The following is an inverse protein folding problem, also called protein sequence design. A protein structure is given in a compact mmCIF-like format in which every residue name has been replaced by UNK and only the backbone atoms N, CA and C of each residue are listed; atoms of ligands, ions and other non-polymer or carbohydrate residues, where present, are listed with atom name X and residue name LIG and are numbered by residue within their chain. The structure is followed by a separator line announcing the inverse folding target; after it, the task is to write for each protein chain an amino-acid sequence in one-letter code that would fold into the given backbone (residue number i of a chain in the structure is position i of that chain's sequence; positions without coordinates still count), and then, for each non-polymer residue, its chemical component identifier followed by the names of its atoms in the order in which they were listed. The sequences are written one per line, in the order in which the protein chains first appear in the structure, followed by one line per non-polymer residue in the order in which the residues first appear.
data_IF_740272837009
#
_entry.id   IF_740272837009
#
_cell.length_a   1.000
_cell.length_b   1.000
_cell.length_c   1.000
_cell.angle_alpha   90.00
_cell.angle_beta   90.00
_cell.angle_gamma   90.00
#
_symmetry.space_group_name_H-M   'P 1'
#
loop_
_entity.id
_entity.type
_entity.pdbx_description
1 polymer ?
#
# COMPACT_ATOMS: atom_id res chain seq x y z
N UNK A 1 49.76 63.06 -13.55
CA UNK A 1 49.70 61.36 -13.86
C UNK A 1 47.97 60.49 -13.72
N UNK A 2 47.06 60.57 -14.29
CA UNK A 2 45.90 60.08 -14.26
C UNK A 2 46.25 58.46 -14.43
N UNK A 3 45.69 57.83 -13.10
CA UNK A 3 45.76 56.31 -13.34
C UNK A 3 43.94 56.13 -13.64
N UNK A 4 43.98 55.38 -14.37
CA UNK A 4 42.92 54.92 -14.86
C UNK A 4 42.67 53.77 -14.00
N UNK A 5 41.99 53.27 -13.48
CA UNK A 5 41.59 51.94 -12.72
C UNK A 5 40.58 50.97 -13.62
N UNK A 6 41.02 50.26 -14.10
CA UNK A 6 40.21 49.43 -14.90
C UNK A 6 39.43 48.12 -13.86
N UNK A 7 38.46 48.49 -13.19
CA UNK A 7 37.77 47.56 -12.96
C UNK A 7 36.88 46.67 -13.77
N UNK A 8 37.99 45.19 -13.69
CA UNK A 8 37.46 43.84 -14.28
C UNK A 8 36.46 43.28 -13.35
N UNK A 9 34.94 43.71 -14.16
CA UNK A 9 34.36 42.66 -13.51
C UNK A 9 34.32 41.23 -13.98
N UNK A 10 35.02 40.32 -13.43
CA UNK A 10 34.50 38.85 -14.00
C UNK A 10 33.36 38.35 -13.68
N UNK A 11 32.65 37.69 -14.62
CA UNK A 11 31.46 37.13 -14.05
C UNK A 11 31.78 36.18 -13.08
N UNK A 12 31.20 35.91 -12.26
CA UNK A 12 30.87 35.10 -11.35
C UNK A 12 30.10 34.03 -11.66
N UNK A 13 30.69 32.92 -12.41
CA UNK A 13 29.94 31.64 -12.60
C UNK A 13 30.09 31.09 -11.68
N UNK A 14 28.70 30.81 -11.13
CA UNK A 14 28.13 29.58 -10.48
C UNK A 14 28.28 28.99 -11.01
N UNK A 15 29.52 27.62 -10.47
CA UNK A 15 29.18 26.42 -11.27
C UNK A 15 28.05 25.81 -10.59
N UNK A 16 27.63 25.19 -11.28
CA UNK A 16 26.46 24.34 -10.37
C UNK A 16 27.02 23.23 -10.52
N UNK A 17 26.56 22.61 -9.30
CA UNK A 17 27.45 21.26 -9.09
C UNK A 17 26.46 20.32 -10.05
N UNK A 18 26.95 20.06 -11.14
CA UNK A 18 26.82 18.85 -11.91
C UNK A 18 27.21 17.66 -11.12
N UNK A 19 25.91 17.31 -10.85
CA UNK A 19 25.62 15.97 -9.71
C UNK A 19 26.59 14.93 -10.92
N UNK A 20 27.54 14.44 -10.33
CA UNK A 20 28.36 13.44 -11.21
C UNK A 20 27.63 12.27 -11.03
N UNK A 21 27.25 11.50 -12.62
CA UNK A 21 27.05 10.28 -12.97
C UNK A 21 27.76 9.08 -12.09
N UNK A 22 27.43 8.67 -11.52
CA UNK A 22 27.80 7.61 -10.81
C UNK A 22 28.69 6.52 -12.11
N UNK A 23 29.90 6.57 -11.60
CA UNK A 23 31.09 6.37 -12.61
C UNK A 23 30.93 5.12 -11.86
N UNK A 24 30.85 4.05 -12.70
CA UNK A 24 31.89 2.91 -13.05
C UNK A 24 33.09 2.77 -12.30
N UNK A 25 33.04 2.30 -10.68
CA UNK A 25 34.46 2.31 -9.73
C UNK A 25 34.60 3.52 -8.88
N UNK A 26 33.62 4.65 -8.80
CA UNK A 26 33.71 5.48 -7.94
C UNK A 26 32.97 5.20 -6.76
N UNK A 27 33.27 4.54 -5.84
CA UNK A 27 32.75 3.69 -4.64
C UNK A 27 32.20 5.22 -3.56
N UNK A 28 33.06 6.11 -3.52
CA UNK A 28 33.27 6.77 -2.71
C UNK A 28 32.14 8.60 -3.06
N UNK A 29 31.87 8.16 -4.18
CA UNK A 29 31.74 9.39 -4.91
C UNK A 29 32.52 10.52 -4.92
N UNK A 30 33.39 10.91 -5.30
CA UNK A 30 34.84 11.70 -4.74
C UNK A 30 34.29 12.24 -6.53
N UNK A 31 34.06 11.33 -7.44
CA UNK A 31 34.16 11.88 -8.34
C UNK A 31 35.66 11.82 -9.81
N UNK A 32 36.39 10.96 -8.52
CA UNK A 32 37.29 10.13 -9.17
C UNK A 32 37.90 9.17 -8.74
N UNK A 33 38.07 8.53 -9.51
CA UNK A 33 37.98 6.82 -9.72
C UNK A 33 39.50 6.40 -9.13
N UNK A 34 40.18 6.34 -7.74
CA UNK A 34 41.30 6.20 -7.33
C UNK A 34 41.54 4.97 -6.26
N UNK A 35 42.56 5.14 -6.16
CA UNK A 35 42.54 3.92 -4.83
C UNK A 35 41.54 4.11 -3.37
N UNK A 36 41.19 5.19 -2.99
CA UNK A 36 40.25 5.15 -2.24
C UNK A 36 38.81 4.29 -2.23
N UNK A 37 38.43 4.40 -3.26
CA UNK A 37 37.69 3.23 -3.93
C UNK A 37 37.91 2.13 -3.72
N UNK A 38 38.61 1.41 -4.14
CA UNK A 38 39.14 0.44 -3.71
C UNK A 38 39.02 -0.19 -1.80
N UNK A 39 39.65 1.29 -1.08
CA UNK A 39 39.52 0.71 0.48
C UNK A 39 38.49 1.15 0.79
N UNK A 40 37.42 2.13 0.37
CA UNK A 40 35.76 1.90 0.62
C UNK A 40 34.99 0.38 0.20
N UNK A 41 35.22 0.11 -0.61
CA UNK A 41 34.76 -1.48 -1.01
C UNK A 41 35.34 -2.06 -0.27
N UNK A 42 36.62 -2.13 0.02
CA UNK A 42 37.07 -3.23 0.68
C UNK A 42 36.88 -3.43 2.70
N UNK A 43 36.64 -1.76 2.99
CA UNK A 43 35.86 -1.45 4.14
C UNK A 43 34.54 -1.81 4.17
N UNK A 44 33.48 -1.84 3.59
CA UNK A 44 31.98 -2.30 2.82
C UNK A 44 32.78 -3.90 3.52
N UNK A 45 33.49 -4.03 2.64
CA UNK A 45 33.01 -6.04 2.34
C UNK A 45 33.64 -6.92 4.08
N UNK A 46 34.26 -5.85 4.52
CA UNK A 46 35.20 -6.86 5.18
C UNK A 46 35.16 -6.26 6.64
N UNK A 47 35.14 -4.64 7.12
CA UNK A 47 35.01 -4.14 7.94
C UNK A 47 34.16 -3.36 8.43
N UNK A 48 32.47 -4.10 7.98
CA UNK A 48 31.57 -3.17 7.93
C UNK A 48 31.22 -1.61 8.07
N UNK A 49 32.24 -1.13 7.05
CA UNK A 49 32.01 0.33 6.42
C UNK A 49 30.87 0.33 6.43
N UNK A 50 30.55 1.72 5.93
CA UNK A 50 29.35 2.53 5.33
C UNK A 50 28.94 1.56 3.96
N UNK A 51 27.76 1.46 3.93
CA UNK A 51 27.09 0.50 2.81
C UNK A 51 27.33 1.55 1.33
N UNK A 52 27.67 0.80 0.22
CA UNK A 52 27.78 1.17 -1.12
C UNK A 52 26.68 2.44 -1.58
N UNK A 53 26.77 3.44 -1.80
CA UNK A 53 26.14 4.23 -2.61
C UNK A 53 25.54 3.63 -3.62
N UNK A 54 26.18 2.89 -4.63
CA UNK A 54 25.84 2.07 -5.53
C UNK A 54 26.35 1.19 -5.66
N UNK A 55 25.67 0.43 -5.05
CA UNK A 55 26.61 -1.73 -4.83
C UNK A 55 26.57 -2.05 -6.84
N UNK A 56 25.76 -1.38 -7.95
CA UNK A 56 25.85 -1.66 -9.13
C UNK A 56 27.54 -1.40 -9.94
N UNK A 57 28.24 -0.32 -9.29
CA UNK A 57 29.41 0.30 -9.86
C UNK A 57 30.48 -0.67 -9.32
N UNK A 58 30.17 -1.02 -8.24
CA UNK A 58 30.83 -2.54 -7.76
C UNK A 58 31.34 -3.89 -8.73
N UNK A 59 30.17 -4.07 -9.32
CA UNK A 59 29.48 -5.31 -10.37
C UNK A 59 30.44 -4.97 -11.66
N UNK A 60 31.94 -5.73 -11.36
CA UNK A 60 32.76 -5.09 -12.64
C UNK A 60 32.60 -6.34 -13.12
N UNK A 61 32.27 -7.40 -12.80
CA UNK A 61 32.52 -9.04 -13.48
C UNK A 61 31.28 -9.36 -14.00
N UNK A 62 29.90 -8.35 -13.96
CA UNK A 62 28.80 -8.56 -14.25
C UNK A 62 27.96 -9.82 -13.74
N UNK A 63 28.50 -10.11 -12.91
CA UNK A 63 27.77 -11.13 -11.87
C UNK A 63 25.97 -11.06 -11.50
N UNK A 64 25.37 -9.95 -11.80
CA UNK A 64 24.41 -9.48 -11.65
C UNK A 64 23.36 -9.27 -10.14
N UNK A 65 24.34 -8.73 -9.26
CA UNK A 65 23.78 -8.80 -7.84
C UNK A 65 24.94 -8.65 -6.58
N UNK A 66 25.86 -9.81 -6.78
CA UNK A 66 26.90 -10.18 -5.52
C UNK A 66 28.14 -9.07 -5.65
N UNK A 67 28.36 -8.57 -4.42
CA UNK A 67 29.13 -7.65 -4.51
C UNK A 67 30.46 -8.49 -3.44
N UNK A 68 31.29 -9.55 -4.18
CA UNK A 68 32.35 -10.50 -3.54
C UNK A 68 33.26 -10.36 -3.55
N UNK A 69 34.49 -11.32 -3.11
CA UNK A 69 35.78 -10.96 -3.67
C UNK A 69 36.10 -11.02 -4.74
N UNK A 70 35.11 -11.60 -5.59
CA UNK A 70 35.77 -11.90 -6.96
C UNK A 70 35.53 -10.13 -7.84
N UNK A 71 34.41 -9.24 -7.47
CA UNK A 71 34.00 -8.29 -7.42
C UNK A 71 35.52 -7.19 -7.31
N UNK A 72 36.02 -7.43 -6.11
CA UNK A 72 37.40 -7.01 -5.47
C UNK A 72 38.51 -7.24 -6.57
N UNK A 73 38.65 -8.53 -6.59
CA UNK A 73 39.66 -9.17 -7.75
C UNK A 73 39.59 -8.10 -8.68
N UNK A 74 37.99 -8.35 -9.62
CA UNK A 74 38.17 -7.80 -10.88
C UNK A 74 38.42 -6.41 -10.77
N UNK A 75 38.26 -5.32 -9.84
CA UNK A 75 38.47 -3.97 -9.87
C UNK A 75 40.02 -3.81 -9.91
N UNK A 76 40.50 -4.69 -8.99
CA UNK A 76 42.40 -4.54 -8.43
C UNK A 76 42.41 -4.86 -10.15
N UNK A 77 42.54 -5.87 -10.66
CA UNK A 77 43.26 -6.81 -11.75
C UNK A 77 42.78 -5.69 -13.03
N UNK A 78 41.69 -4.92 -13.54
CA UNK A 78 41.33 -4.28 -14.64
C UNK A 78 41.85 -2.79 -14.39
N UNK A 79 41.66 -1.84 -13.05
CA UNK A 79 42.11 -1.26 -12.71
C UNK A 79 43.45 -0.64 -12.34
N UNK A 80 44.06 -1.71 -11.45
CA UNK A 80 45.32 -0.81 -10.59
C UNK A 80 46.53 -1.77 -11.21
N UNK A 81 46.42 -3.06 -12.04
CA UNK A 81 47.33 -4.34 -12.02
C UNK A 81 47.97 -3.56 -13.39
N UNK A 82 46.66 -3.77 -14.74
CA UNK A 82 47.09 -3.62 -15.75
C UNK A 82 46.14 -2.89 -16.15
N UNK A 83 46.67 -1.14 -16.58
CA UNK A 83 45.76 -0.26 -17.17
C UNK A 83 45.41 -0.59 -18.37
N UNK A 84 44.17 -0.83 -17.99
CA UNK A 84 43.20 -1.27 -19.47
C UNK A 84 42.83 -1.78 -20.38
N UNK A 85 43.55 -3.24 -19.80
CA UNK A 85 43.11 -4.49 -20.40
C UNK A 85 41.70 -5.33 -20.35
N UNK A 86 41.06 -4.76 -19.40
CA UNK A 86 39.45 -5.10 -19.38
C UNK A 86 38.77 -4.01 -18.91
N UNK A 87 37.57 -3.62 -19.64
CA UNK A 87 36.67 -2.54 -19.44
C UNK A 87 36.09 -3.34 -18.33
N UNK A 88 35.41 -3.03 -17.43
CA UNK A 88 34.16 -3.10 -15.95
C UNK A 88 33.10 -3.08 -16.64
N UNK A 89 32.22 -4.40 -16.37
CA UNK A 89 31.32 -4.65 -16.80
C UNK A 89 30.29 -4.16 -15.86
N UNK A 90 30.07 -2.37 -15.51
CA UNK A 90 29.32 -2.16 -14.46
C UNK A 90 27.54 -2.13 -15.17
N UNK A 91 27.10 -2.86 -14.74
CA UNK A 91 25.37 -3.01 -15.21
C UNK A 91 24.75 -1.97 -15.25
N UNK A 92 24.67 -0.76 -15.34
CA UNK A 92 23.31 0.32 -14.67
C UNK A 92 22.70 0.29 -16.22
N UNK A 93 21.51 -0.43 -15.90
CA UNK A 93 19.99 -0.37 -16.79
C UNK A 93 19.82 0.49 -16.33
N UNK A 94 19.51 1.83 -16.87
CA UNK A 94 18.40 2.76 -16.45
C UNK A 94 17.04 2.38 -16.95
N UNK A 95 16.41 2.36 -15.92
CA UNK A 95 14.93 1.93 -16.01
C UNK A 95 14.08 2.82 -15.82
N UNK A 96 13.38 2.79 -17.57
CA UNK A 96 12.75 3.72 -18.30
C UNK A 96 11.12 3.53 -18.39
N UNK A 97 10.90 2.46 -17.19
CA UNK A 97 9.69 2.14 -17.16
C UNK A 97 9.03 2.27 -15.98
N UNK A 98 8.99 3.58 -15.44
CA UNK A 98 8.32 4.83 -14.67
C UNK A 98 7.59 5.68 -15.22
N UNK A 99 6.96 6.61 -14.06
CA UNK A 99 5.83 7.46 -14.30
C UNK A 99 6.36 8.93 -12.79
N UNK A 100 6.22 9.49 -13.15
CA UNK A 100 6.15 10.89 -11.88
C UNK A 100 4.92 11.25 -12.00
N UNK A 101 4.19 11.88 -10.48
CA UNK A 101 3.35 12.46 -10.01
C UNK A 101 4.20 13.70 -8.64
N UNK A 102 3.78 14.86 -9.59
CA UNK A 102 3.77 15.67 -7.94
C UNK A 102 2.53 16.29 -7.04
N UNK A 103 2.55 16.35 -6.57
CA UNK A 103 1.66 16.88 -5.22
C UNK A 103 1.83 18.17 -5.49
N UNK A 104 0.61 18.74 -4.78
CA UNK A 104 0.96 20.70 -4.54
C UNK A 104 1.68 20.85 -3.62
N UNK A 105 1.54 22.58 -3.88
CA UNK A 105 2.71 23.05 -2.89
C UNK A 105 2.15 23.16 -1.64
N UNK A 106 2.43 22.61 -0.67
CA UNK A 106 1.84 21.90 0.60
C UNK A 106 1.90 23.88 1.62
N UNK A 107 0.92 24.80 1.39
CA UNK A 107 0.48 25.62 1.58
C UNK A 107 0.60 26.37 2.76
N UNK A 108 0.97 24.73 3.57
CA UNK A 108 0.73 25.01 5.16
C UNK A 108 1.83 25.66 6.09
N UNK A 109 3.02 25.48 5.80
CA UNK A 109 4.07 25.90 6.72
C UNK A 109 4.16 27.39 6.43
N UNK A 110 4.20 28.14 6.75
CA UNK A 110 4.22 29.65 6.80
C UNK A 110 5.82 29.47 7.23
N UNK A 111 6.52 30.44 6.39
CA UNK A 111 7.94 30.59 6.45
C UNK A 111 8.68 30.46 7.86
N UNK A 112 8.17 30.68 9.16
CA UNK A 112 8.76 30.45 10.16
C UNK A 112 8.34 29.35 11.34
N UNK A 113 8.17 28.06 10.50
CA UNK A 113 7.63 26.47 11.27
C UNK A 113 8.89 25.79 11.09
N UNK A 114 10.39 26.23 11.49
CA UNK A 114 11.82 25.42 11.65
C UNK A 114 12.16 25.20 10.40
N UNK A 115 13.41 24.38 10.31
CA UNK A 115 14.11 23.07 9.54
C UNK A 115 12.33 22.22 9.44
N UNK A 116 11.83 22.63 7.86
CA UNK A 116 11.04 21.14 7.55
C UNK A 116 11.59 20.36 7.98
N UNK A 117 10.78 19.27 8.17
CA UNK A 117 11.51 17.83 8.58
C UNK A 117 11.30 16.95 7.41
N UNK A 118 12.12 16.82 6.61
CA UNK A 118 12.04 15.96 5.57
C UNK A 118 11.61 14.58 6.27
N UNK A 119 10.26 13.92 5.42
CA UNK A 119 9.76 12.91 6.15
C UNK A 119 10.39 11.21 5.70
N UNK A 120 11.22 11.56 4.79
CA UNK A 120 12.17 10.26 4.27
C UNK A 120 11.08 9.61 3.07
N UNK A 121 11.36 8.39 2.92
CA UNK A 121 10.43 8.04 1.66
C UNK A 121 9.61 6.58 1.98
N UNK A 122 8.92 6.24 1.78
CA UNK A 122 8.74 5.22 2.23
C UNK A 122 7.94 4.31 0.45
N UNK A 123 7.55 3.09 0.25
CA UNK A 123 7.03 2.35 -0.65
C UNK A 123 6.16 1.38 -0.59
N UNK A 124 5.20 1.42 -1.97
CA UNK A 124 3.91 0.33 -1.73
C UNK A 124 3.58 -0.24 -3.24
N UNK A 125 3.72 -1.96 -2.52
CA UNK A 125 3.61 -2.52 -4.24
C UNK A 125 2.03 -2.25 -4.25
N UNK A 126 2.04 -2.04 -5.67
CA UNK A 126 0.16 -2.18 -5.96
C UNK A 126 0.35 -2.89 -7.10
N UNK A 127 0.03 -3.90 -6.98
CA UNK A 127 -0.25 -5.13 -8.22
C UNK A 127 1.23 -5.24 -8.95
N UNK A 128 1.62 -5.06 -9.96
CA UNK A 128 2.87 -5.62 -10.98
C UNK A 128 3.66 -3.82 -10.86
N UNK A 129 3.34 -3.05 -9.43
CA UNK A 129 3.64 -1.68 -10.09
C UNK A 129 4.40 -0.93 -8.23
N UNK A 130 5.48 -0.74 -8.08
CA UNK A 130 5.88 0.07 -7.08
C UNK A 130 5.80 1.48 -6.93
N UNK A 131 4.80 2.02 -6.23
CA UNK A 131 5.11 3.51 -5.79
C UNK A 131 5.55 4.17 -4.67
N UNK A 132 6.22 4.98 -5.19
CA UNK A 132 7.46 5.72 -3.67
C UNK A 132 7.19 6.91 -3.95
N UNK A 133 6.94 7.05 -2.25
CA UNK A 133 6.73 8.72 -2.18
C UNK A 133 7.58 8.57 -1.24
N UNK A 134 7.42 10.47 -1.23
CA UNK A 134 8.50 11.06 -0.50
C UNK A 134 7.59 12.25 -0.20
N UNK A 135 7.05 12.16 0.84
CA UNK A 135 6.26 13.09 1.51
C UNK A 135 6.83 14.49 2.35
N UNK A 136 6.29 15.27 1.83
CA UNK A 136 7.30 17.30 2.29
C UNK A 136 8.55 17.42 1.73
N UNK A 137 8.55 16.92 1.11
CA UNK A 137 10.30 16.95 0.24
C UNK A 137 10.57 18.61 -0.15
N UNK A 138 11.13 19.06 1.12
CA UNK A 138 11.56 20.38 1.06
C UNK A 138 12.97 20.89 0.25
N UNK A 139 13.54 20.05 -0.69
CA UNK A 139 14.42 20.43 -1.27
C UNK A 139 13.92 20.72 -3.15
N UNK A 140 12.92 20.22 -3.22
CA UNK A 140 12.66 20.12 -4.49
C UNK A 140 12.33 21.55 -4.43
N UNK A 141 12.40 22.67 -5.56
CA UNK A 141 12.23 23.77 -5.30
C UNK A 141 11.34 24.28 -6.34
N UNK A 142 10.75 23.29 -7.44
CA UNK A 142 10.50 24.01 -8.56
C UNK A 142 9.29 22.91 -9.01
N UNK A 143 8.41 23.35 -9.52
CA UNK A 143 6.91 22.37 -10.26
C UNK A 143 7.35 21.26 -10.93
N UNK A 144 8.40 20.92 -11.57
CA UNK A 144 9.19 19.90 -12.40
C UNK A 144 9.91 19.20 -11.64
N UNK A 145 9.29 17.74 -11.68
CA UNK A 145 10.00 16.55 -11.17
C UNK A 145 10.23 15.85 -11.60
N UNK A 146 11.18 15.06 -11.75
CA UNK A 146 11.60 13.86 -12.22
C UNK A 146 12.37 12.33 -11.05
N UNK A 147 12.69 11.10 -11.23
CA UNK A 147 13.09 10.81 -10.51
C UNK A 147 14.00 9.60 -11.69
N UNK A 148 14.85 9.67 -11.71
CA UNK A 148 16.61 8.52 -12.70
C UNK A 148 15.86 7.60 -11.95
N UNK A 149 15.48 6.31 -12.17
CA UNK A 149 15.69 4.71 -11.80
C UNK A 149 16.91 4.20 -12.66
N UNK A 150 17.70 3.27 -11.53
CA UNK A 150 18.34 2.18 -11.97
C UNK A 150 18.02 1.39 -11.72
N UNK A 151 18.02 0.29 -12.29
CA UNK A 151 17.92 -1.29 -12.01
C UNK A 151 19.26 -2.37 -11.32
N UNK A 152 19.21 -3.09 -10.46
CA UNK A 152 19.80 -3.75 -10.29
C UNK A 152 19.39 -5.54 -9.70
N UNK A 153 19.07 -6.37 -10.35
CA UNK A 153 18.01 -7.35 -9.67
C UNK A 153 17.16 -6.67 -9.40
N UNK A 154 16.74 -6.93 -8.21
CA UNK A 154 15.38 -6.32 -7.79
C UNK A 154 15.39 -5.25 -6.33
N UNK A 155 16.95 -4.75 -7.01
CA UNK A 155 17.08 -3.33 -6.13
C UNK A 155 17.31 -1.90 -7.35
N UNK A 156 16.08 -1.16 -6.58
CA UNK A 156 15.58 -0.01 -7.41
C UNK A 156 16.80 1.00 -6.55
N UNK A 157 17.39 2.19 -7.65
CA UNK A 157 17.71 3.22 -7.02
C UNK A 157 17.43 4.63 -7.91
N UNK A 158 16.68 5.13 -7.05
CA UNK A 158 15.72 6.48 -7.79
C UNK A 158 17.03 7.76 -7.42
N UNK A 159 17.07 8.90 -8.30
CA UNK A 159 17.90 9.92 -7.99
C UNK A 159 16.21 11.14 -8.38
N UNK A 160 16.18 11.70 -6.96
CA UNK A 160 15.03 12.33 -7.96
C UNK A 160 16.28 14.14 -8.63
N UNK A 161 15.32 14.78 -9.53
CA UNK A 161 15.82 15.84 -10.22
C UNK A 161 14.39 16.87 -10.16
N UNK A 162 14.88 18.45 -10.16
CA UNK A 162 14.31 19.36 -10.50
C UNK A 162 14.42 19.25 -12.10
N UNK A 163 13.58 19.44 -12.88
CA UNK A 163 13.47 19.26 -13.93
C UNK A 163 13.34 21.15 -14.92
N UNK A 164 13.20 22.23 -14.13
CA UNK A 164 12.95 23.57 -14.79
C UNK A 164 13.86 24.06 -14.39
N UNK A 165 13.96 25.41 -14.72
CA UNK A 165 14.68 26.28 -14.49
C UNK A 165 14.78 26.82 -13.46
N UNK A 166 16.20 26.73 -12.29
CA UNK A 166 16.63 27.47 -10.96
C UNK A 166 14.85 28.10 -10.65
N UNK A 167 14.67 27.83 -9.83
CA UNK A 167 13.75 28.58 -8.94
C UNK A 167 14.08 28.73 -7.40
N UNK A 168 13.21 29.18 -6.43
CA UNK A 168 13.51 29.64 -5.07
C UNK A 168 12.75 28.34 -4.61
N UNK A 169 13.07 27.76 -3.82
CA UNK A 169 12.49 26.80 -2.38
C UNK A 169 11.42 27.18 -1.81
N UNK A 170 10.04 27.62 -1.90
CA UNK A 170 9.15 28.06 -1.59
C UNK A 170 7.72 27.41 -0.12
N UNK A 171 8.16 26.09 -1.18
CA UNK A 171 7.40 24.97 -0.14
C UNK A 171 7.51 23.73 -0.02
N UNK A 172 7.49 22.78 0.67
CA UNK A 172 7.09 20.88 0.41
C UNK A 172 6.68 20.87 -0.45
N UNK A 173 6.66 19.70 -1.15
CA UNK A 173 5.87 19.02 -1.91
C UNK A 173 5.91 17.35 -1.59
N UNK A 174 4.85 16.83 -1.62
CA UNK A 174 4.40 15.30 -1.67
C UNK A 174 4.67 14.98 -3.20
N UNK A 175 5.68 14.22 -3.00
CA UNK A 175 6.46 13.28 -4.67
C UNK A 175 6.03 11.83 -4.71
N UNK A 176 5.39 11.91 -5.86
CA UNK A 176 5.50 10.33 -5.74
C UNK A 176 6.07 9.99 -7.61
N UNK A 177 7.08 8.70 -7.19
CA UNK A 177 6.83 8.06 -8.77
C UNK A 177 6.58 6.64 -8.70
N UNK A 178 6.14 6.04 -9.97
CA UNK A 178 5.96 4.43 -10.15
C UNK A 178 6.64 3.62 -10.87
N UNK A 179 7.26 2.97 -10.17
CA UNK A 179 8.23 1.97 -10.97
C UNK A 179 7.25 0.59 -11.66
N UNK A 180 6.99 0.48 -12.66
CA UNK A 180 5.82 -0.09 -13.64
C UNK A 180 6.42 -1.68 -13.60
N UNK A 181 5.35 -2.82 -13.98
CA UNK A 181 5.70 -3.91 -14.58
C UNK A 181 6.75 -4.78 -14.27
N UNK A 182 6.57 -5.03 -13.13
CA UNK A 182 7.40 -5.81 -11.70
C UNK A 182 7.10 -6.99 -12.12
N UNK A 183 7.82 -8.10 -12.31
CA UNK A 183 7.67 -8.84 -12.08
C UNK A 183 7.44 -9.70 -10.71
N UNK A 184 6.45 -10.87 -10.19
CA UNK A 184 6.52 -10.94 -8.84
C UNK A 184 8.03 -10.82 -7.69
N UNK A 185 7.98 -10.93 -6.86
CA UNK A 185 9.36 -10.60 -6.17
C UNK A 185 9.30 -9.63 -4.78
N UNK A 186 10.58 -9.37 -4.05
CA UNK A 186 11.12 -8.69 -3.12
C UNK A 186 12.18 -7.85 -3.67
N UNK A 187 11.75 -6.70 -3.34
CA UNK A 187 12.14 -5.56 -4.13
C UNK A 187 12.67 -3.74 -3.20
N UNK A 188 13.86 -4.10 -3.06
CA UNK A 188 14.37 -3.04 -2.65
C UNK A 188 14.17 -1.54 -3.25
N UNK A 189 14.08 -0.65 -2.91
CA UNK A 189 14.17 0.83 -3.32
C UNK A 189 15.01 1.91 -2.12
N UNK A 190 15.81 2.64 -3.48
CA UNK A 190 16.83 3.03 -2.69
C UNK A 190 16.51 4.67 -3.23
N UNK A 191 16.13 5.84 -2.41
CA UNK A 191 15.56 7.37 -2.95
C UNK A 191 16.70 8.07 -2.12
N UNK A 192 17.26 8.79 -2.97
CA UNK A 192 18.35 9.73 -3.18
C UNK A 192 18.18 11.46 -3.58
N UNK A 193 18.17 12.18 -2.91
CA UNK A 193 17.61 13.56 -3.16
C UNK A 193 18.43 13.92 -4.63
N UNK A 194 17.90 15.73 -4.38
CA UNK A 194 18.60 16.08 -5.55
C UNK A 194 19.66 17.10 -5.51
N UNK A 195 20.47 16.38 -3.77
CA UNK A 195 21.62 16.70 -3.49
C UNK A 195 22.43 16.11 -3.14
N UNK A 196 21.98 14.67 -3.64
CA UNK A 196 22.71 13.67 -3.47
C UNK A 196 22.94 12.86 -1.90
N UNK A 197 22.31 13.37 -1.25
CA UNK A 197 21.49 12.34 -0.01
C UNK A 197 20.73 11.24 0.05
N UNK A 198 20.98 10.48 1.03
CA UNK A 198 20.25 9.19 1.09
C UNK A 198 18.69 10.01 2.05
N UNK A 199 17.78 9.49 1.38
CA UNK A 199 16.29 9.77 1.46
C UNK A 199 15.89 8.53 2.31
N UNK A 200 15.90 7.53 1.92
CA UNK A 200 15.33 6.05 2.65
C UNK A 200 16.14 5.16 1.76
N UNK A 201 15.64 3.87 2.66
CA UNK A 201 15.64 2.18 2.01
C UNK A 201 14.28 1.87 2.21
N UNK A 202 13.70 1.35 1.61
CA UNK A 202 12.63 0.42 1.65
C UNK A 202 12.43 -0.66 1.14
N UNK A 203 11.69 -2.12 1.35
CA UNK A 203 11.45 -2.97 0.80
C UNK A 203 9.79 -3.24 0.65
N UNK A 204 9.70 -3.25 -0.42
CA UNK A 204 7.85 -3.98 -1.19
C UNK A 204 8.43 -5.50 -1.72
N UNK A 205 7.25 -6.40 -1.50
CA UNK A 205 7.33 -7.53 -2.01
C UNK A 205 6.01 -7.33 -3.25
N UNK A 206 6.24 -7.34 -4.34
CA UNK A 206 5.33 -7.38 -5.50
C UNK A 206 4.54 -8.43 -5.81
N UNK A 207 3.33 -8.96 -5.18
CA UNK A 207 2.67 -10.19 -5.23
C UNK A 207 2.20 -10.56 -6.34
N UNK A 208 1.98 -12.05 -6.63
CA UNK A 208 0.98 -12.16 -7.89
C UNK A 208 -0.03 -12.16 -7.59
N UNK A 209 -1.38 -11.00 -8.39
CA UNK A 209 -2.27 -10.22 -7.69
C UNK A 209 -2.11 -8.99 -8.19
N UNK A 210 -3.65 -8.05 -8.56
CA UNK A 210 -3.54 -6.64 -8.22
C UNK A 210 -3.95 -6.59 -7.01
N UNK A 211 -2.92 -5.60 -6.17
CA UNK A 211 -3.71 -5.25 -4.91
C UNK A 211 -3.93 -4.03 -5.00
N UNK A 212 -5.28 -3.82 -4.63
CA UNK A 212 -6.44 -2.02 -4.87
C UNK A 212 -6.05 -1.60 -3.49
N UNK A 213 -5.83 -0.49 -3.18
CA UNK A 213 -6.45 -0.09 -1.59
C UNK A 213 -7.26 0.79 -1.68
N UNK A 214 -8.23 1.20 -0.87
CA UNK A 214 -9.37 2.58 -0.88
C UNK A 214 -9.37 2.83 0.51
N UNK A 215 -8.51 3.98 0.55
CA UNK A 215 -9.14 4.60 2.41
C UNK A 215 -10.26 5.58 1.97
N UNK A 216 -11.62 5.41 2.58
CA UNK A 216 -12.76 6.01 2.50
C UNK A 216 -12.14 7.12 3.03
N UNK A 217 -13.60 8.14 2.95
CA UNK A 217 -13.01 9.25 3.12
C UNK A 217 -13.74 9.56 4.98
N UNK A 218 -12.53 10.26 5.32
CA UNK A 218 -12.62 10.75 7.06
C UNK A 218 -14.35 11.07 7.60
N UNK A 219 -14.75 9.68 8.28
CA UNK A 219 -16.03 10.43 9.02
C UNK A 219 -16.43 11.21 10.02
N UNK A 220 -16.79 11.81 9.49
CA UNK A 220 -16.52 13.18 11.09
C UNK A 220 -17.44 12.57 12.07
N UNK A 221 -17.30 12.17 13.53
CA UNK A 221 -18.24 11.70 14.52
C UNK A 221 -18.97 12.77 14.91
N UNK A 222 -20.63 12.84 14.45
CA UNK A 222 -21.34 13.98 14.46
C UNK A 222 -21.75 14.50 16.19
N UNK A 223 -21.51 12.90 16.84
CA UNK A 223 -22.07 13.63 18.22
C UNK A 223 -20.81 13.27 19.20
N UNK A 224 -19.30 14.02 18.67
CA UNK A 224 -18.40 14.05 19.52
C UNK A 224 -17.60 12.74 20.20
N UNK A 225 -16.96 12.32 20.75
CA UNK A 225 -16.64 11.15 21.17
C UNK A 225 -17.37 10.14 22.28
N UNK A 226 -18.57 9.77 21.38
CA UNK A 226 -19.33 8.37 22.40
C UNK A 226 -19.12 7.09 22.05
N UNK A 227 -18.21 6.42 22.79
CA UNK A 227 -18.40 4.69 22.88
C UNK A 227 -18.36 4.80 21.23
N UNK A 228 -17.24 4.57 20.88
CA UNK A 228 -16.22 4.04 19.58
C UNK A 228 -16.95 2.44 19.30
N UNK A 229 -17.76 2.44 18.64
CA UNK A 229 -17.72 1.20 18.01
C UNK A 229 -17.04 0.36 18.19
N UNK A 230 -16.86 -0.69 18.31
CA UNK A 230 -15.71 -2.40 18.30
C UNK A 230 -15.31 -2.41 16.58
N UNK A 231 -13.91 -2.22 15.98
CA UNK A 231 -13.73 -2.02 14.62
C UNK A 231 -14.15 -3.16 13.84
N UNK A 232 -15.11 -3.34 12.91
CA UNK A 232 -15.57 -4.10 12.34
C UNK A 232 -14.77 -4.64 11.10
N UNK A 233 -14.35 -5.73 11.05
CA UNK A 233 -13.05 -6.50 10.12
C UNK A 233 -13.81 -7.37 9.85
N UNK A 234 -14.25 -7.48 8.21
CA UNK A 234 -15.11 -8.63 7.18
C UNK A 234 -13.87 -8.81 5.65
N UNK A 235 -14.29 -10.07 5.17
CA UNK A 235 -14.32 -10.68 4.11
C UNK A 235 -14.68 -11.21 3.13
N UNK A 236 -15.03 -10.24 2.16
CA UNK A 236 -16.11 -10.64 0.28
C UNK A 236 -14.93 -11.44 -0.67
N UNK A 237 -15.34 -12.55 -0.86
CA UNK A 237 -14.81 -13.36 -1.84
C UNK A 237 -15.87 -13.20 -3.03
N UNK A 238 -15.30 -12.68 -3.85
CA UNK A 238 -16.04 -12.53 -5.28
C UNK A 238 -15.30 -12.84 -6.75
N UNK A 239 -15.65 -13.62 -7.66
CA UNK A 239 -14.98 -13.99 -8.60
C UNK A 239 -13.19 -13.94 -9.12
N UNK A 240 -12.59 -14.66 -7.96
CA UNK A 240 -11.04 -14.50 -7.96
C UNK A 240 -10.86 -13.25 -6.99
N UNK A 241 -11.87 -12.70 -6.70
CA UNK A 241 -11.28 -11.20 -6.10
C UNK A 241 -11.95 -11.61 -4.49
N UNK A 242 -10.65 -11.26 -3.51
CA UNK A 242 -10.56 -11.15 -1.88
C UNK A 242 -10.65 -9.49 -1.38
N UNK A 243 -11.81 -9.33 -1.21
CA UNK A 243 -12.31 -7.81 -0.52
C UNK A 243 -12.16 -7.73 1.31
N UNK A 244 -10.92 -7.16 1.76
CA UNK A 244 -11.02 -7.27 3.01
C UNK A 244 -11.86 -5.83 3.44
N UNK A 245 -12.76 -5.54 3.97
CA UNK A 245 -13.49 -4.44 4.51
C UNK A 245 -13.25 -4.11 6.57
N UNK A 246 -12.67 -2.85 6.68
CA UNK A 246 -12.96 -2.55 7.68
C UNK A 246 -13.19 -1.05 7.84
N UNK A 247 -14.29 -1.42 8.53
CA UNK A 247 -15.57 -0.56 9.28
C UNK A 247 -14.91 -0.17 10.50
N UNK A 248 -15.07 1.52 10.84
CA UNK A 248 -14.48 2.15 11.99
C UNK A 248 -13.77 1.86 12.42
N UNK A 249 -12.13 1.61 11.65
CA UNK A 249 -10.70 1.69 11.83
C UNK A 249 -10.63 3.24 12.60
N UNK A 250 -10.33 2.83 14.49
CA UNK A 250 -10.80 3.97 14.81
C UNK A 250 -9.25 4.73 15.11
N UNK A 251 -8.71 3.32 14.75
CA UNK A 251 -6.87 3.46 15.06
C UNK A 251 -5.94 4.17 14.06
N UNK A 252 -6.61 4.64 12.70
CA UNK A 252 -6.09 5.25 12.10
C UNK A 252 -6.47 6.74 12.23
N UNK A 253 -5.63 7.47 12.91
CA UNK A 253 -5.51 9.05 13.49
C UNK A 253 -5.61 9.96 12.22
N UNK A 254 -4.43 9.62 11.32
CA UNK A 254 -4.00 10.09 10.34
C UNK A 254 -4.68 10.49 9.17
N UNK A 255 -4.09 11.82 8.78
CA UNK A 255 -5.15 12.07 7.08
C UNK A 255 -4.63 10.74 6.13
N UNK A 256 -3.02 10.39 6.03
CA UNK A 256 -2.76 9.41 5.30
C UNK A 256 -2.40 8.05 6.28
N UNK A 257 -3.20 7.09 5.26
CA UNK A 257 -3.15 5.93 5.67
C UNK A 257 -2.52 4.82 4.32
N UNK A 258 -1.62 4.27 4.79
CA UNK A 258 -0.98 3.15 3.66
C UNK A 258 -1.51 1.59 4.08
N UNK A 259 -2.24 0.74 3.48
CA UNK A 259 -2.77 -0.41 3.84
C UNK A 259 -1.46 -1.14 2.78
N UNK A 260 -1.06 -2.03 3.53
CA UNK A 260 0.04 -2.88 3.21
C UNK A 260 -0.53 -4.69 3.35
N UNK A 261 0.32 -5.55 2.04
CA UNK A 261 -0.27 -6.71 1.63
C UNK A 261 0.70 -8.15 2.08
N UNK A 262 1.06 -8.39 3.43
CA UNK A 262 2.47 -9.61 3.28
C UNK A 262 1.65 -10.62 3.13
N UNK A 263 2.26 -11.83 2.19
CA UNK A 263 1.76 -13.09 2.27
C UNK A 263 2.75 -14.12 2.67
N UNK A 264 2.43 -14.77 3.99
CA UNK A 264 3.75 -15.22 3.95
C UNK A 264 2.58 -17.26 4.53
N UNK A 265 3.41 -18.02 3.41
CA UNK A 265 2.26 -19.26 3.14
C UNK A 265 1.06 -19.13 2.88
N UNK A 266 0.25 -19.54 3.98
CA UNK A 266 -1.48 -19.72 3.42
C UNK A 266 -1.76 -17.99 4.64
N UNK A 267 -0.67 -17.28 4.95
CA UNK A 267 -1.57 -16.47 6.00
C UNK A 267 -1.26 -15.39 4.98
N UNK A 268 -2.35 -14.11 5.01
CA UNK A 268 -2.85 -13.10 4.62
C UNK A 268 -2.07 -12.14 5.70
N UNK A 269 -1.67 -11.09 5.87
CA UNK A 269 -1.53 -10.43 6.61
C UNK A 269 -1.66 -8.55 6.17
N UNK A 270 -2.91 -7.93 6.33
CA UNK A 270 -3.20 -6.99 6.21
C UNK A 270 -2.29 -5.33 7.22
N UNK A 271 -1.57 -5.00 6.35
CA UNK A 271 -0.94 -4.15 7.70
C UNK A 271 -1.33 -2.22 7.44
N UNK A 272 -2.22 -1.70 7.98
CA UNK A 272 -2.77 -0.75 8.55
C UNK A 272 -1.36 0.38 8.90
N UNK A 273 -0.80 1.51 8.12
CA UNK A 273 -0.19 2.09 8.24
C UNK A 273 -0.31 3.79 8.43
N UNK A 274 -0.42 4.56 10.02
CA UNK A 274 -0.33 5.78 9.51
C UNK A 274 1.23 6.27 8.99
N UNK A 275 1.11 6.78 8.11
CA UNK A 275 2.33 7.42 7.54
C UNK A 275 2.67 8.77 7.63
N UNK A 276 1.70 9.71 8.14
CA UNK A 276 1.68 11.08 8.53
C UNK A 276 2.18 10.78 10.24
N UNK A 277 3.61 10.71 10.43
CA UNK A 277 4.16 11.74 11.12
C UNK A 277 4.33 11.36 12.55
N UNK A 278 5.92 11.79 12.80
CA UNK A 278 6.14 11.89 13.82
C UNK A 278 5.62 12.25 15.57
N UNK A 279 4.62 12.33 15.26
CA UNK A 279 3.62 12.84 16.16
C UNK A 279 1.76 11.96 16.57
N UNK A 280 1.65 12.14 17.50
CA UNK A 280 0.48 11.69 17.98
C UNK A 280 -0.86 12.66 17.47
N UNK A 281 -0.98 11.89 16.37
CA UNK A 281 -2.55 13.06 15.89
C UNK A 281 -3.57 12.56 16.34
N UNK A 282 -4.15 13.28 17.53
CA UNK A 282 -5.43 12.67 17.96
C UNK A 282 -6.69 12.47 16.77
N UNK A 283 -7.12 11.45 17.18
CA UNK A 283 -8.23 10.82 15.96
C UNK A 283 -9.13 11.77 16.07
N UNK A 284 -9.70 12.29 14.86
CA UNK A 284 -10.63 13.28 14.52
C UNK A 284 -11.58 12.48 13.87
N UNK A 285 -11.43 11.65 13.19
CA UNK A 285 -12.60 10.77 12.30
C UNK A 285 -12.02 9.27 12.34
N UNK A 286 -12.84 8.24 11.84
CA UNK A 286 -12.87 7.09 11.27
C UNK A 286 -12.99 6.68 10.20
N UNK A 287 -12.04 5.89 9.45
CA UNK A 287 -11.77 5.52 7.99
C UNK A 287 -12.38 4.33 7.88
N UNK A 288 -13.16 4.41 6.51
CA UNK A 288 -13.64 2.82 5.86
C UNK A 288 -12.73 2.36 5.21
N UNK A 289 -11.84 0.83 5.64
CA UNK A 289 -10.56 0.86 4.62
C UNK A 289 -11.22 -0.18 3.87
N UNK A 290 -10.61 -0.52 2.79
CA UNK A 290 -11.23 -1.41 2.02
C UNK A 290 -9.34 -2.20 1.35
N UNK A 291 -9.44 -3.18 0.93
CA UNK A 291 -8.20 -3.92 0.27
C UNK A 291 -8.76 -5.06 -0.38
N UNK A 292 -8.59 -5.05 -1.55
CA UNK A 292 -9.34 -5.64 -2.82
C UNK A 292 -7.66 -6.46 -2.96
N UNK A 293 -7.68 -7.88 -3.17
CA UNK A 293 -6.15 -8.73 -3.39
C UNK A 293 -6.91 -9.76 -4.55
N UNK A 294 -6.58 -9.82 -5.63
CA UNK A 294 -6.95 -10.60 -6.94
C UNK A 294 -5.67 -11.47 -7.01
N UNK A 295 -6.43 -13.07 -7.61
CA UNK A 295 -5.58 -14.32 -8.11
C UNK A 295 -4.90 -14.78 -6.75
N UNK A 296 -5.66 -14.73 -5.76
CA UNK A 296 -5.18 -15.61 -4.86
C UNK A 296 -6.24 -17.16 -5.45
N UNK A 297 -4.98 -18.23 -5.25
CA UNK A 297 -5.54 -19.34 -5.76
C UNK A 297 -6.50 -19.80 -4.64
N UNK A 298 -7.71 -20.48 -4.97
CA UNK A 298 -8.54 -20.96 -4.29
C UNK A 298 -7.70 -21.97 -2.87
N UNK A 299 -8.57 -22.11 -1.31
CA UNK A 299 -7.84 -22.64 -0.55
C UNK A 299 -8.13 -22.14 0.79
N UNK A 300 -7.76 -22.76 2.01
CA UNK A 300 -7.38 -22.00 3.41
C UNK A 300 -6.91 -21.16 3.56
N UNK A 301 -7.01 -19.82 4.32
CA UNK A 301 -6.17 -18.77 4.64
C UNK A 301 -6.15 -18.50 5.95
N UNK A 302 -5.11 -18.04 6.67
CA UNK A 302 -5.16 -17.01 8.38
C UNK A 302 -5.14 -15.46 7.44
N UNK A 303 -6.16 -14.91 7.81
CA UNK A 303 -6.41 -13.56 7.62
C UNK A 303 -5.84 -12.51 8.75
N UNK A 304 -4.93 -11.99 8.89
CA UNK A 304 -4.45 -11.02 9.78
C UNK A 304 -4.70 -9.57 9.32
N UNK A 305 -5.52 -8.62 10.43
CA UNK A 305 -5.50 -7.18 9.92
C UNK A 305 -4.51 -6.48 11.23
N UNK A 306 -3.30 -6.04 10.88
CA UNK A 306 -2.76 -5.21 11.93
C UNK A 306 -2.50 -3.91 11.29
N UNK A 307 -2.47 -3.00 12.93
CA UNK A 307 -2.42 -1.28 12.41
C UNK A 307 -1.27 -1.17 13.19
N UNK A 308 -0.53 0.35 12.82
CA UNK A 308 0.55 0.37 13.38
C UNK A 308 0.14 1.96 13.04
N UNK A 309 0.28 2.93 14.22
CA UNK A 309 0.09 3.64 14.52
C UNK A 309 1.35 4.80 14.61
N UNK A 310 2.81 4.12 14.21
CA UNK A 310 3.61 5.04 14.54
C UNK A 310 4.58 3.91 13.66
N UNK A 311 5.83 4.54 12.65
CA UNK A 311 6.79 3.87 12.02
C UNK A 311 7.46 2.93 13.16
N UNK A 312 7.90 3.23 14.15
CA UNK A 312 8.37 3.07 15.33
C UNK A 312 8.06 1.85 16.45
N UNK A 313 6.66 1.89 16.28
CA UNK A 313 6.10 1.44 17.37
C UNK A 313 5.49 -0.32 16.50
N UNK A 314 5.22 -1.72 17.49
CA UNK A 314 4.92 -2.54 17.23
C UNK A 314 3.22 -2.58 16.47
N UNK A 315 3.46 -3.32 15.54
CA UNK A 315 2.24 -3.73 14.95
C UNK A 315 1.19 -4.66 15.72
N UNK A 316 -0.04 -3.77 15.97
CA UNK A 316 -0.97 -4.46 16.50
C UNK A 316 -2.13 -5.13 15.91
N UNK A 317 -2.40 -6.22 16.81
CA UNK A 317 -3.49 -7.42 16.04
C UNK A 317 -4.57 -6.60 16.16
N UNK A 318 -5.32 -6.60 14.80
CA UNK A 318 -6.76 -6.24 15.17
C UNK A 318 -7.64 -7.01 14.95
N UNK A 319 -7.39 -8.17 13.76
CA UNK A 319 -8.47 -8.99 13.53
C UNK A 319 -7.45 -10.74 13.56
N UNK A 320 -7.86 -12.03 13.69
CA UNK A 320 -7.42 -12.67 12.89
C UNK A 320 -8.32 -13.70 12.78
N UNK A 321 -8.12 -14.56 11.87
CA UNK A 321 -9.35 -15.23 11.57
C UNK A 321 -9.77 -16.54 10.24
N UNK A 322 -9.73 -17.66 10.39
CA UNK A 322 -9.67 -18.42 8.94
C UNK A 322 -10.41 -18.06 7.95
N UNK A 323 -9.88 -17.80 6.74
CA UNK A 323 -10.48 -17.65 5.73
C UNK A 323 -10.84 -19.24 5.13
N UNK A 324 -12.11 -19.10 3.84
CA UNK A 324 -11.84 -20.23 3.11
C UNK A 324 -12.32 -19.38 1.45
N UNK A 325 -11.43 -19.97 0.15
CA UNK A 325 -11.33 -19.34 -1.19
C UNK A 325 -11.69 -20.36 -1.17
N UNK A 326 -12.99 -20.55 -2.06
CA UNK A 326 -14.13 -21.69 -2.54
C UNK A 326 -13.03 -21.35 -4.07
N UNK A 327 -13.37 -22.99 -4.45
CA UNK A 327 -12.59 -23.09 -5.83
C UNK A 327 -13.77 -23.23 -6.63
N UNK A 328 -13.19 -22.10 -7.45
CA UNK A 328 -14.33 -21.65 -8.78
C UNK A 328 -15.11 -20.06 -8.32
N UNK A 329 -15.79 -19.51 -8.99
CA UNK A 329 -16.83 -18.63 -8.79
C UNK A 329 -18.27 -19.40 -8.00
N UNK A 330 -17.60 -19.53 -6.84
CA UNK A 330 -18.56 -19.25 -5.65
C UNK A 330 -18.97 -17.92 -5.07
N UNK A 331 -19.49 -17.14 -6.46
CA UNK A 331 -19.96 -15.41 -6.16
C UNK A 331 -21.21 -16.03 -5.26
N UNK A 332 -21.38 -15.36 -4.63
CA UNK A 332 -23.26 -14.84 -4.37
C UNK A 332 -23.30 -14.08 -5.09
N UNK A 333 -24.31 -14.80 -6.48
CA UNK A 333 -24.28 -13.68 -8.04
C UNK A 333 -25.42 -12.51 -7.70
N UNK A 334 -26.69 -12.98 -6.72
CA UNK A 334 -27.68 -12.03 -6.83
C UNK A 334 -28.42 -11.97 -5.73
N UNK A 335 -28.80 -10.79 -5.25
CA UNK A 335 -29.52 -10.02 -4.44
C UNK A 335 -30.42 -9.58 -5.22
N UNK A 336 -31.82 -9.47 -4.52
CA UNK A 336 -32.73 -8.71 -4.66
C UNK A 336 -33.65 -8.51 -3.45
N UNK A 337 -34.51 -7.55 -3.57
CA UNK A 337 -35.50 -7.52 -2.59
C UNK A 337 -36.70 -7.21 -3.34
N UNK A 338 -37.71 -7.30 -2.64
CA UNK A 338 -39.10 -7.14 -3.26
C UNK A 338 -39.68 -5.87 -3.79
N UNK A 339 -39.18 -4.97 -3.04
CA UNK A 339 -39.32 -2.92 -2.54
C UNK A 339 -40.20 -3.50 -1.27
N UNK A 340 -40.35 -2.29 -0.69
CA UNK A 340 -41.38 -1.93 0.70
C UNK A 340 -42.25 -2.74 0.36
N UNK A 341 -42.74 -3.63 1.12
CA UNK A 341 -43.91 -4.42 1.41
C UNK A 341 -44.65 -3.78 2.36
N UNK A 342 -46.34 -3.46 2.09
CA UNK A 342 -47.02 -2.66 2.64
C UNK A 342 -47.42 -3.99 4.09
N UNK A 343 -46.94 -3.03 5.25
CA UNK A 343 -47.20 -3.28 6.87
C UNK A 343 -48.28 -4.57 6.84
N UNK A 344 -47.49 -6.11 6.50
CA UNK A 344 -47.72 -7.30 6.78
C UNK A 344 -47.48 -7.81 7.95
N UNK A 345 -48.73 -8.02 8.84
CA UNK A 345 -48.42 -8.25 10.52
C UNK A 345 -47.81 -10.11 10.19
N UNK A 346 -46.61 -10.21 9.53
CA UNK A 346 -46.48 -11.10 8.92
C UNK A 346 -45.15 -11.64 10.11
N UNK A 347 -44.84 -12.82 10.09
CA UNK A 347 -43.67 -13.42 11.18
C UNK A 347 -42.35 -13.20 9.89
N UNK A 348 -41.47 -12.90 10.48
CA UNK A 348 -40.07 -12.64 9.88
C UNK A 348 -40.01 -14.38 9.53
N UNK A 349 -39.88 -15.26 8.28
CA UNK A 349 -39.67 -16.23 7.90
C UNK A 349 -38.32 -16.40 7.03
N UNK A 350 -37.29 -17.35 7.00
CA UNK A 350 -36.47 -17.51 6.39
C UNK A 350 -36.53 -18.62 5.47
N UNK A 351 -36.48 -18.79 4.29
CA UNK A 351 -36.89 -20.21 3.86
C UNK A 351 -35.46 -20.28 3.28
N UNK A 352 -34.86 -21.69 3.16
CA UNK A 352 -33.89 -22.50 2.47
C UNK A 352 -33.86 -23.01 1.02
N UNK A 353 -33.53 -22.83 0.09
CA UNK A 353 -33.83 -23.94 -0.99
C UNK A 353 -32.94 -24.29 -1.97
N UNK A 354 -32.18 -25.36 -1.55
CA UNK A 354 -31.35 -26.10 -2.58
C UNK A 354 -31.92 -26.77 -4.05
N UNK A 355 -30.86 -26.51 -5.02
CA UNK A 355 -31.34 -27.28 -6.27
C UNK A 355 -30.10 -28.08 -7.13
N UNK A 356 -29.03 -28.36 -6.06
CA UNK A 356 -28.05 -29.04 -6.55
C UNK A 356 -26.53 -28.07 -6.75
N UNK A 357 -26.64 -27.32 -7.17
CA UNK A 357 -25.30 -26.15 -6.91
C UNK A 357 -25.65 -25.12 -6.31
N UNK A 358 -27.17 -24.39 -6.03
CA UNK A 358 -26.93 -23.11 -5.88
C UNK A 358 -28.20 -23.30 -4.74
N UNK A 359 -27.90 -22.64 -3.50
CA UNK A 359 -28.57 -22.09 -2.08
C UNK A 359 -29.26 -21.27 -2.14
N UNK A 360 -30.67 -21.20 -2.67
CA UNK A 360 -31.45 -19.93 -2.80
C UNK A 360 -31.73 -19.64 -1.26
N UNK A 361 -31.40 -18.69 -0.81
CA UNK A 361 -32.20 -18.25 0.49
C UNK A 361 -32.94 -16.74 0.10
N UNK A 362 -34.64 -16.82 1.16
CA UNK A 362 -35.40 -15.72 1.15
C UNK A 362 -35.92 -15.72 2.35
N UNK A 363 -35.53 -14.34 2.87
CA UNK A 363 -35.97 -13.54 4.24
C UNK A 363 -37.71 -13.05 3.96
N UNK A 364 -38.80 -13.77 4.33
CA UNK A 364 -39.57 -13.50 3.84
C UNK A 364 -40.11 -12.29 4.90
N UNK A 365 -40.60 -10.78 4.94
CA UNK A 365 -41.02 -9.89 6.02
C UNK A 365 -39.69 -9.91 6.68
N UNK A 366 -38.57 -9.10 5.87
CA UNK A 366 -37.54 -8.90 7.05
C UNK A 366 -37.94 -7.26 7.51
N UNK A 367 -37.57 -7.72 8.65
CA UNK A 367 -38.52 -5.97 9.74
C UNK A 367 -37.20 -5.71 10.23
N UNK A 368 -35.96 -5.77 9.87
CA UNK A 368 -34.78 -5.26 10.38
C UNK A 368 -33.90 -5.06 8.88
N UNK A 369 -34.82 -4.72 8.03
CA UNK A 369 -34.30 -3.60 6.38
C UNK A 369 -35.03 -2.19 6.54
N UNK A 370 -34.84 -1.46 7.14
CA UNK A 370 -35.73 -0.17 7.45
C UNK A 370 -35.67 0.79 6.01
N UNK A 371 -34.57 0.48 5.54
CA UNK A 371 -33.98 1.84 4.17
C UNK A 371 -34.22 0.82 3.15
N UNK A 372 -34.29 1.53 2.11
CA UNK A 372 -34.49 1.39 0.87
C UNK A 372 -33.16 0.62 -0.33
N UNK A 373 -32.01 0.47 0.43
CA UNK A 373 -30.87 -0.09 0.08
C UNK A 373 -30.15 -0.85 0.92
N UNK A 374 -30.32 -2.36 1.06
CA UNK A 374 -30.20 -3.23 1.81
C UNK A 374 -28.72 -3.69 1.05
N UNK A 375 -27.76 -3.84 1.58
CA UNK A 375 -26.69 -4.57 1.56
C UNK A 375 -26.56 -6.25 2.24
N UNK A 376 -26.13 -7.41 1.53
CA UNK A 376 -26.14 -8.40 1.97
C UNK A 376 -25.20 -9.07 1.69
N UNK A 377 -24.50 -9.98 2.97
CA UNK A 377 -23.58 -10.87 2.82
C UNK A 377 -23.56 -11.78 3.08
N UNK A 378 -22.67 -12.69 2.85
CA UNK A 378 -22.66 -14.06 2.88
C UNK A 378 -21.19 -14.26 3.25
N UNK A 379 -20.61 -15.17 4.45
CA UNK A 379 -19.74 -15.58 4.72
C UNK A 379 -19.76 -17.25 5.43
N UNK A 380 -18.80 -17.99 4.87
CA UNK A 380 -19.06 -19.64 4.98
C UNK A 380 -17.74 -20.16 6.11
N UNK A 381 -18.25 -20.61 7.22
CA UNK A 381 -16.80 -20.55 8.36
C UNK A 381 -17.28 -22.19 8.79
N UNK A 382 -16.53 -23.43 8.61
CA UNK A 382 -16.77 -24.53 8.73
C UNK A 382 -18.34 -25.05 7.66
N UNK A 383 -19.11 -25.42 8.69
CA UNK A 383 -20.32 -25.94 8.55
C UNK A 383 -21.09 -25.02 8.54
N UNK A 384 -20.89 -23.89 9.15
CA UNK A 384 -21.67 -22.94 10.02
C UNK A 384 -21.85 -21.25 7.85
N UNK A 385 -22.82 -21.41 7.58
CA UNK A 385 -23.13 -20.31 6.79
C UNK A 385 -23.59 -18.98 7.29
N UNK A 386 -23.53 -18.15 7.31
CA UNK A 386 -23.72 -16.89 7.77
C UNK A 386 -24.41 -15.89 6.44
N UNK A 387 -25.43 -15.15 6.97
CA UNK A 387 -26.05 -14.05 5.86
C UNK A 387 -26.03 -12.90 6.41
N UNK A 388 -25.78 -12.05 6.35
CA UNK A 388 -25.92 -10.53 6.72
C UNK A 388 -26.61 -9.95 5.63
N UNK A 389 -27.68 -9.11 6.47
CA UNK A 389 -28.48 -8.32 6.03
C UNK A 389 -28.61 -6.74 6.48
N UNK A 390 -28.05 -5.99 5.95
CA UNK A 390 -27.02 -4.81 6.43
C UNK A 390 -28.03 -3.47 5.91
N UNK A 391 -28.69 -2.99 6.15
CA UNK A 391 -29.21 -1.90 6.01
C UNK A 391 -28.56 -0.66 5.91
N UNK A 392 -27.93 -0.23 4.55
CA UNK A 392 -26.69 0.72 4.30
C UNK A 392 -27.33 2.06 3.76
N UNK A 393 -29.18 2.16 3.83
CA UNK A 393 -29.18 3.77 4.09
C UNK A 393 -28.86 5.04 4.71
N UNK A 394 -28.18 6.07 4.05
CA UNK A 394 -27.57 7.13 4.80
C UNK A 394 -28.62 8.26 6.21
N UNK A 395 -30.16 7.55 5.60
CA UNK A 395 -31.28 8.42 6.04
C UNK A 395 -31.44 7.49 7.30
N UNK A 396 -31.84 7.72 8.85
CA UNK A 396 -32.52 7.53 9.40
C UNK A 396 -34.18 7.01 9.24
N UNK A 397 -34.71 5.88 8.91
CA UNK A 397 -35.99 5.66 8.67
C UNK A 397 -36.67 4.89 9.03
N UNK A 398 -37.74 5.14 9.62
CA UNK A 398 -38.70 4.24 10.38
C UNK A 398 -39.08 2.90 9.76
N UNK A 399 -39.32 2.05 10.40
CA UNK A 399 -39.50 0.57 9.78
C UNK A 399 -40.65 1.04 9.52
N UNK A 400 -41.70 1.52 8.24
CA UNK A 400 -42.75 1.49 7.93
C UNK A 400 -43.51 0.41 7.14
N UNK A 401 -42.23 -0.46 6.59
CA UNK A 401 -42.38 -1.66 5.79
C UNK A 401 -41.66 -2.76 5.99
N UNK A 402 -41.46 -4.11 5.38
CA UNK A 402 -41.05 -5.05 5.84
C UNK A 402 -40.34 -5.08 3.75
N UNK A 403 -39.16 -6.26 3.87
CA UNK A 403 -38.68 -6.70 2.59
C UNK A 403 -38.63 -8.03 2.78
N UNK A 404 -38.86 -8.65 1.41
CA UNK A 404 -38.55 -9.88 1.03
C UNK A 404 -37.10 -9.74 0.84
N UNK A 405 -36.08 -10.83 1.42
CA UNK A 405 -34.93 -10.52 1.18
C UNK A 405 -34.11 -11.96 0.24
N UNK A 406 -34.16 -11.97 -0.65
CA UNK A 406 -33.33 -12.74 -1.94
C UNK A 406 -32.18 -13.14 -1.72
N UNK A 407 -30.91 -14.01 -1.62
CA UNK A 407 -30.29 -14.10 -1.86
C UNK A 407 -29.50 -15.44 -2.55
N UNK A 408 -28.40 -16.13 -3.24
CA UNK A 408 -28.14 -17.04 -4.05
C UNK A 408 -26.78 -17.40 -3.67
N UNK A 409 -26.52 -18.51 -3.21
CA UNK A 409 -24.60 -19.11 -2.77
C UNK A 409 -25.05 -20.04 -4.08
N UNK A 410 -23.61 -19.91 -5.01
CA UNK A 410 -23.90 -20.96 -6.13
C UNK A 410 -22.64 -22.11 -5.73
N UNK A 411 -22.30 -23.26 -6.32
CA UNK A 411 -21.67 -23.84 -6.17
C UNK A 411 -20.97 -24.68 -4.53
N UNK A 412 -22.11 -23.89 -3.61
CA UNK A 412 -22.07 -24.83 -2.27
C UNK A 412 -21.99 -26.33 -2.06
N UNK A 413 -20.91 -26.91 -1.57
CA UNK A 413 -21.14 -28.84 -1.91
C UNK A 413 -22.32 -29.55 -0.84
N UNK A 414 -22.55 -30.33 -1.14
CA UNK A 414 -23.33 -30.84 -0.41
C UNK A 414 -23.07 -31.65 1.18
N UNK A 415 -23.82 -31.09 1.84
CA UNK A 415 -23.52 -31.74 3.45
C UNK A 415 -24.63 -30.96 4.35
N UNK A 416 -24.70 -31.06 5.87
CA UNK A 416 -25.41 -30.37 6.62
C UNK A 416 -24.24 -29.40 7.33
N UNK A 417 -25.34 -28.19 7.14
CA UNK A 417 -24.70 -26.89 7.60
C UNK A 417 -25.69 -26.43 8.56
N UNK A 418 -25.33 -25.53 8.97
CA UNK A 418 -26.22 -24.12 10.45
C UNK A 418 -25.66 -23.12 9.60
N UNK A 419 -27.17 -23.30 8.94
CA UNK A 419 -27.18 -21.44 8.53
C UNK A 419 -27.72 -20.48 9.90
N UNK A 420 -27.34 -19.25 9.45
CA UNK A 420 -27.29 -18.31 10.23
C UNK A 420 -27.71 -17.26 9.74
N UNK A 421 -28.94 -16.25 9.83
CA UNK A 421 -29.37 -14.75 9.24
C UNK A 421 -28.67 -13.95 10.64
N UNK A 422 -27.83 -12.81 10.32
CA UNK A 422 -28.11 -11.79 11.15
C UNK A 422 -28.34 -10.47 10.34
N UNK A 423 -28.97 -9.37 10.93
CA UNK A 423 -29.60 -8.29 10.15
C UNK A 423 -29.06 -7.06 11.17
N UNK A 424 -28.69 -6.20 11.00
CA UNK A 424 -28.52 -4.50 11.33
C UNK A 424 -29.31 -3.65 10.64
N UNK A 425 -30.14 -2.60 11.80
CA UNK A 425 -31.02 -1.61 10.68
C UNK A 425 -30.28 -0.41 10.31
N UNK A 426 -28.89 -0.11 11.07
CA UNK A 426 -28.34 1.01 10.80
C UNK A 426 -26.52 0.50 11.37
N UNK A 427 -25.75 1.25 10.72
CA UNK A 427 -24.36 0.63 10.27
C UNK A 427 -23.77 0.47 11.92
N UNK A 428 -24.16 0.91 13.17
CA UNK A 428 -24.22 1.65 14.60
C UNK A 428 -24.77 0.47 15.10
N UNK A 429 -25.82 -0.33 14.84
CA UNK A 429 -26.49 -1.04 15.21
C UNK A 429 -25.99 -2.50 15.76
N UNK A 430 -25.87 -3.24 17.20
CA UNK A 430 -25.34 -4.62 16.42
C UNK A 430 -26.18 -5.27 15.72
N UNK A 431 -25.07 -6.39 15.23
CA UNK A 431 -25.72 -7.45 14.62
C UNK A 431 -26.64 -8.50 15.29
N UNK A 432 -27.67 -8.14 14.57
CA UNK A 432 -28.83 -9.40 15.70
C UNK A 432 -28.99 -10.51 14.55
N UNK A 433 -28.67 -11.82 15.50
CA UNK A 433 -29.34 -13.22 14.90
C UNK A 433 -31.13 -13.46 14.65
N UNK A 434 -31.11 -13.10 13.83
CA UNK A 434 -32.19 -13.57 13.17
C UNK A 434 -33.06 -15.23 12.78
N UNK A 435 -32.07 -15.57 12.09
CA UNK A 435 -32.37 -16.56 12.32
C UNK A 435 -31.24 -17.85 11.94
N UNK A 436 -31.78 -18.93 12.67
CA UNK A 436 -30.84 -19.59 12.70
C UNK A 436 -31.11 -21.47 12.60
N UNK A 437 -31.00 -22.53 11.30
CA UNK A 437 -31.36 -23.69 10.96
C UNK A 437 -30.40 -24.43 10.65
N UNK A 438 -30.66 -25.76 10.75
CA UNK A 438 -29.83 -26.45 10.62
C UNK A 438 -30.29 -26.86 9.09
N UNK A 439 -29.60 -27.06 8.16
CA UNK A 439 -29.96 -27.29 6.47
C UNK A 439 -29.14 -28.21 5.90
N UNK A 440 -30.00 -28.82 5.16
CA UNK A 440 -29.14 -30.27 4.58
C UNK A 440 -29.13 -30.25 2.95
N UNK A 441 -28.15 -30.13 2.36
CA UNK A 441 -28.30 -29.96 1.03
C UNK A 441 -27.97 -31.48 0.59
N UNK A 442 -28.56 -31.83 -0.75
CA UNK A 442 -28.60 -33.06 -0.79
C UNK A 442 -28.19 -33.38 -2.14
#
# INVERSE_FOLDING_TARGET
MKKWMFLFVLPLMLAGSVQAEPACGDFDLSGVIDISDIVYLVDFMFSGGPPLPFPGTADCDGAGGDIDISTLICWVECWFVFEGICTPQCSFVEFNDHSENSGQCLDSMGADSGPARDRGMYIVAVGNEIHVYHPEAYYQCCLGYNVQYYRYGNHFIGYEADTNELCDCYCPFDLESTIHNLSPGEYIVTLIDIDGNLEGVDTAVVATGAIYFDVGECVPDPKGPPEWGDPIIYYLWQSGVLTMVHENAWFNCAADLMLDLEIVGDTLRFHERNVNGDFPVPCMCYYELTSIVEGLPPGSYVAEVYNQDYPWEESLLLDRRNIHLPAGDSSMSEFGDSGCLSRGGGRSVVNYEYNGDTLNLQHFDATFNCGAVIEVGFNAVGDTLRFYEINISEEYMACDCSFDVTGRVYNIAPGSYVAEVYARNEPDDPLLLVDRQTIVLE
#
